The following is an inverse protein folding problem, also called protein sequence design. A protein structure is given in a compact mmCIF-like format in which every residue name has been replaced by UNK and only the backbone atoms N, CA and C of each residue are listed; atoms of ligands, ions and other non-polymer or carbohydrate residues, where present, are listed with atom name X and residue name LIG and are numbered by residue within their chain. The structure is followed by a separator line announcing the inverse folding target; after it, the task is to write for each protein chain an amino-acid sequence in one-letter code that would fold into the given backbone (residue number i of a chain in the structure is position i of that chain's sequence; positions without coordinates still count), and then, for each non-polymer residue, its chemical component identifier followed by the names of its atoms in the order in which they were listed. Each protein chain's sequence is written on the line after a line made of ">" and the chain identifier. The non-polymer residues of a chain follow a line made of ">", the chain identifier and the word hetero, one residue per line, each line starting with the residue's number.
data_IF_520510140687
#
_entry.id   IF_520510140687
#
_cell.length_a   1.000
_cell.length_b   1.000
_cell.length_c   1.000
_cell.angle_alpha   90.00
_cell.angle_beta   90.00
_cell.angle_gamma   90.00
#
_symmetry.space_group_name_H-M   'P 1'
#
loop_
_entity.id
_entity.type
_entity.pdbx_description
1 polymer ?
#
# COMPACT_ATOMS: atom_id res chain seq x y z
N UNK A 1 -1.84 -16.38 12.64
CA UNK A 1 -0.64 -15.66 11.54
C UNK A 1 0.69 -16.54 12.04
N UNK A 2 1.03 -17.31 11.64
CA UNK A 2 2.23 -17.85 11.63
C UNK A 2 3.60 -16.94 10.71
N UNK A 3 3.09 -16.28 9.72
CA UNK A 3 3.79 -15.49 9.20
C UNK A 3 3.87 -14.26 8.42
N UNK A 4 4.55 -12.82 8.59
CA UNK A 4 3.81 -11.89 7.68
C UNK A 4 5.12 -10.84 7.49
N UNK A 5 5.26 -10.31 6.46
CA UNK A 5 6.05 -9.16 5.62
C UNK A 5 5.96 -8.01 5.64
N UNK A 6 6.26 -7.33 6.10
CA UNK A 6 6.64 -5.77 6.21
C UNK A 6 7.43 -5.52 5.12
N UNK A 7 7.62 -4.46 4.33
CA UNK A 7 8.26 -3.88 3.85
C UNK A 7 8.17 -2.34 3.49
N UNK A 8 9.29 -1.80 3.88
CA UNK A 8 9.20 0.25 3.39
C UNK A 8 9.62 0.53 1.87
N UNK A 9 9.26 1.34 1.26
CA UNK A 9 9.27 1.72 0.32
C UNK A 9 9.11 3.50 0.45
N UNK A 10 10.62 3.80 -0.35
CA UNK A 10 10.98 5.34 -0.62
C UNK A 10 9.72 5.73 -1.65
N UNK A 11 9.45 7.10 -1.06
CA UNK A 11 8.29 7.96 -1.91
C UNK A 11 8.16 9.09 -1.52
N UNK A 12 7.22 9.97 -1.85
CA UNK A 12 6.78 11.40 -1.66
C UNK A 12 5.62 10.97 -1.20
N UNK A 13 5.05 11.34 0.50
CA UNK A 13 4.05 11.18 1.40
C UNK A 13 3.44 12.81 1.33
N UNK A 14 2.55 12.68 -0.17
CA UNK A 14 1.51 14.12 0.32
C UNK A 14 0.46 14.37 1.31
N UNK A 15 0.01 13.29 1.46
CA UNK A 15 -1.02 13.23 2.79
C UNK A 15 -1.01 11.90 3.54
N UNK A 16 -0.64 11.69 5.07
CA UNK A 16 -1.15 10.40 5.53
C UNK A 16 -2.06 9.91 5.51
N UNK A 17 -2.45 8.44 5.43
CA UNK A 17 -3.44 7.92 4.97
C UNK A 17 -2.79 6.07 5.79
N UNK A 18 -4.34 5.32 5.91
CA UNK A 18 -4.23 3.59 5.90
C UNK A 18 -5.38 3.37 4.87
N UNK A 19 -4.83 2.42 4.41
CA UNK A 19 -6.31 1.67 3.90
C UNK A 19 -5.36 0.28 3.63
N UNK A 20 -6.51 -1.08 3.59
CA UNK A 20 -6.33 -2.02 2.82
C UNK A 20 -6.77 -2.10 1.79
N UNK A 21 -5.82 -3.07 0.76
CA UNK A 21 -6.03 -3.22 -0.53
C UNK A 21 -6.26 -5.16 -0.82
N UNK A 22 -6.67 -5.73 -1.28
CA UNK A 22 -6.92 -6.98 -2.66
C UNK A 22 -5.29 -7.32 -2.83
N UNK A 23 -4.57 -7.72 -2.21
CA UNK A 23 -2.91 -8.00 -2.37
C UNK A 23 -3.23 -8.71 -4.04
N UNK A 24 -3.64 -9.54 -4.68
CA UNK A 24 -3.86 -10.18 -6.17
C UNK A 24 -3.87 -9.22 -6.79
N UNK A 25 -5.67 -8.51 -6.74
CA UNK A 25 -5.72 -6.89 -7.68
C UNK A 25 -4.82 -6.10 -7.51
N UNK A 26 -4.11 -5.87 -6.51
CA UNK A 26 -3.29 -4.79 -6.31
C UNK A 26 -1.61 -5.46 -7.25
N UNK A 27 -1.37 -6.51 -6.95
CA UNK A 27 -0.33 -7.09 -7.89
C UNK A 27 -0.22 -6.83 -9.46
N UNK A 28 -1.73 -7.14 -9.75
CA UNK A 28 -2.08 -7.06 -11.14
C UNK A 28 -2.18 -5.96 -11.65
N UNK A 29 -2.25 -4.87 -10.65
CA UNK A 29 -1.73 -3.44 -11.58
C UNK A 29 -0.81 -3.18 -11.72
N UNK A 30 0.07 -3.46 -10.46
CA UNK A 30 1.48 -2.31 -10.60
C UNK A 30 2.39 -3.89 -11.47
N UNK A 31 1.83 -4.90 -11.65
CA UNK A 31 3.09 -5.33 -13.13
C UNK A 31 2.11 -4.96 -14.33
N UNK A 32 1.18 -4.19 -14.38
CA UNK A 32 0.94 -3.70 -15.63
C UNK A 32 1.08 -2.64 -15.48
N UNK A 33 1.61 -1.70 -14.73
CA UNK A 33 2.03 -0.61 -14.70
C UNK A 33 3.38 -0.53 -16.03
N UNK A 34 4.10 0.33 -15.97
CA UNK A 34 5.37 0.87 -16.80
C UNK A 34 6.18 1.22 -15.36
N UNK A 35 7.48 1.54 -15.81
CA UNK A 35 8.31 1.53 -15.09
C UNK A 35 9.10 2.97 -14.89
N UNK A 36 7.68 3.67 -14.05
CA UNK A 36 7.53 4.95 -13.97
C UNK A 36 6.98 5.55 -12.37
N UNK A 37 7.08 6.78 -11.95
CA UNK A 37 6.23 7.53 -11.05
C UNK A 37 4.75 6.77 -11.14
N UNK A 38 4.54 5.84 -9.84
CA UNK A 38 3.06 5.83 -9.80
C UNK A 38 2.61 6.07 -8.56
N UNK A 39 1.09 7.19 -8.83
CA UNK A 39 0.77 8.23 -7.63
C UNK A 39 -0.21 7.33 -7.09
N UNK A 40 -0.76 6.88 -5.53
CA UNK A 40 -1.83 6.02 -5.05
C UNK A 40 -2.52 7.26 -3.84
N UNK A 41 -3.77 7.36 -4.53
CA UNK A 41 -4.82 8.25 -3.53
C UNK A 41 -5.88 7.82 -3.41
N UNK A 42 -6.22 7.94 -1.78
CA UNK A 42 -7.26 7.31 -1.42
C UNK A 42 -8.37 8.30 -0.96
N UNK A 43 -9.61 7.86 -1.16
CA UNK A 43 -10.80 8.72 -0.26
C UNK A 43 -11.55 8.51 0.56
N UNK A 44 -12.46 9.42 1.31
CA UNK A 44 -13.10 9.10 2.40
C UNK A 44 -14.02 7.69 2.22
N UNK A 45 -13.97 7.18 0.99
CA UNK A 45 -15.28 6.62 0.72
C UNK A 45 -14.28 4.51 0.44
N UNK A 46 -13.07 4.97 1.13
CA UNK A 46 -12.39 3.66 0.76
C UNK A 46 -11.55 3.66 -1.03
N UNK A 47 -12.21 4.51 -1.71
CA UNK A 47 -11.50 4.66 -3.31
C UNK A 47 -10.12 4.81 -3.06
N UNK A 48 -9.52 3.39 -4.13
CA UNK A 48 -8.23 4.11 -4.40
C UNK A 48 -7.63 3.91 -5.67
N UNK A 49 -7.45 5.16 -6.06
CA UNK A 49 -6.93 5.70 -7.44
C UNK A 49 -5.52 5.40 -7.46
N UNK A 50 -5.07 4.38 -8.53
CA UNK A 50 -3.68 4.49 -8.34
C UNK A 50 -3.26 5.12 -10.22
N UNK A 51 -2.85 5.88 -10.04
CA UNK A 51 -2.40 6.71 -11.27
C UNK A 51 -0.96 6.52 -11.55
N UNK A 52 -0.31 6.19 -13.10
CA UNK A 52 1.17 5.84 -13.62
C UNK A 52 0.84 6.94 -15.34
N UNK A 53 1.68 7.67 -15.30
CA UNK A 53 1.59 8.32 -16.68
C UNK A 53 0.03 8.66 -17.11
N UNK A 54 -0.56 8.23 -18.31
CA UNK A 54 -1.67 8.06 -18.73
C UNK A 54 -2.24 7.12 -18.19
N UNK A 55 -2.53 5.91 -17.66
CA UNK A 55 -3.03 5.12 -16.81
C UNK A 55 -3.62 5.26 -15.75
N UNK A 56 -5.13 5.02 -15.74
CA UNK A 56 -5.65 5.04 -14.28
C UNK A 56 -6.28 3.70 -14.12
N UNK A 57 -6.21 3.31 -12.96
CA UNK A 57 -6.60 2.55 -12.04
C UNK A 57 -7.57 3.09 -10.68
N UNK A 58 -8.97 2.12 -10.46
CA UNK A 58 -9.62 2.45 -9.71
C UNK A 58 -10.15 1.42 -9.14
N UNK A 59 -9.44 1.05 -8.03
CA UNK A 59 -10.26 0.38 -6.95
C UNK A 59 -10.95 0.40 -5.50
N UNK A 60 -10.98 -0.35 -4.94
CA UNK A 60 -12.21 -0.45 -3.81
C UNK A 60 -11.42 -1.20 -2.60
N UNK A 61 -10.63 -0.30 -1.94
CA UNK A 61 -10.12 -0.73 -0.33
C UNK A 61 -10.75 -1.00 0.75
N UNK A 62 -10.55 -1.21 1.62
CA UNK A 62 -11.08 -1.73 3.04
C UNK A 62 -10.45 -0.99 3.97
N UNK A 63 -11.24 -0.51 4.92
CA UNK A 63 -10.19 0.32 6.38
C UNK A 63 -9.09 -0.63 7.00
N UNK A 64 -8.14 0.09 6.84
CA UNK A 64 -6.45 -0.85 7.42
C UNK A 64 -6.83 -0.78 9.07
N UNK A 65 -7.75 -0.34 9.72
CA UNK A 65 -7.96 -0.58 11.11
C UNK A 65 -8.80 -1.85 11.22
N UNK A 66 -8.69 -2.00 10.61
CA UNK A 66 -9.51 -3.82 10.60
C UNK A 66 -8.42 -4.48 10.42
N UNK A 67 -7.48 -4.23 9.48
CA UNK A 67 -6.39 -5.19 9.21
C UNK A 67 -5.68 -5.50 10.26
N UNK A 68 -5.38 -6.60 10.83
CA UNK A 68 -4.57 -7.52 11.87
C UNK A 68 -3.27 -7.32 11.75
N UNK A 69 -2.78 -6.18 12.66
CA UNK A 69 -1.11 -5.87 12.13
C UNK A 69 -0.40 -6.90 12.83
N UNK A 70 0.84 -6.97 12.30
CA UNK A 70 1.49 -7.80 12.60
C UNK A 70 2.24 -7.47 13.98
N UNK A 71 2.43 -8.64 14.50
CA UNK A 71 2.61 -8.67 16.45
C UNK A 71 3.98 -7.43 15.93
N UNK A 72 4.11 -6.11 16.99
CA UNK A 72 4.89 -5.13 16.77
C UNK A 72 5.97 -6.28 17.38
N UNK A 73 7.11 -6.67 16.62
CA UNK A 73 8.02 -7.14 16.73
C UNK A 73 9.34 -6.32 17.47
N UNK A 74 9.27 -5.81 18.47
CA UNK A 74 10.27 -5.00 18.50
C UNK A 74 11.44 -4.92 17.90
N UNK A 75 11.84 -4.47 16.20
CA UNK A 75 12.74 -3.94 15.54
C UNK A 75 14.18 -3.67 16.76
N UNK A 76 15.04 -4.62 17.76
CA UNK A 76 16.00 -4.72 18.33
C UNK A 76 16.86 -4.59 17.70
N UNK A 77 16.95 -3.01 17.21
CA UNK A 77 18.08 -2.46 16.88
C UNK A 77 19.30 -2.60 17.51
N UNK A 78 20.39 -3.71 16.63
CA UNK A 78 21.55 -3.80 17.32
C UNK A 78 22.25 -2.18 16.94
N UNK A 79 22.22 -1.45 17.55
CA UNK A 79 23.56 -0.13 17.49
C UNK A 79 24.53 -0.64 17.77
N UNK A 80 25.27 -0.68 16.53
CA UNK A 80 26.93 -1.09 16.24
C UNK A 80 27.54 0.23 16.11
#
# INVERSE_FOLDING_TARGET
>A
MELGIETTIEGQIVEKGIIALDAKMFLEIVRKLPDSDITIETDASFKVVITCEKAKFTIIGKSGEDFSYLPAVKKMTVLS
#
